data_IF_342685928320
#
_entry.id   IF_342685928320
#
_cell.length_a   1.000
_cell.length_b   1.000
_cell.length_c   1.000
_cell.angle_alpha   90.00
_cell.angle_beta   90.00
_cell.angle_gamma   90.00
#
_symmetry.space_group_name_H-M   'P 1'
#
loop_
_entity.id
_entity.type
_entity.pdbx_description
1 polymer ?
#
# COMPACT_ATOMS: atom_id res chain seq x y z
N UNK A 1 17.07 6.92 18.58
CA UNK A 1 16.52 8.62 18.33
C UNK A 1 15.39 8.41 19.10
N UNK A 2 15.23 9.19 19.98
CA UNK A 2 13.71 9.49 21.00
C UNK A 2 12.58 10.23 19.88
N UNK A 3 11.61 9.15 19.51
CA UNK A 3 10.44 10.06 19.17
C UNK A 3 9.33 10.56 20.12
N UNK A 4 9.31 12.13 19.24
CA UNK A 4 7.78 13.24 19.64
C UNK A 4 7.76 13.50 18.57
N UNK A 5 5.97 12.24 18.77
CA UNK A 5 5.25 12.84 17.60
C UNK A 5 4.39 13.82 17.64
N UNK A 6 4.67 14.58 16.57
CA UNK A 6 3.39 15.74 16.49
C UNK A 6 2.16 15.69 16.29
N UNK A 7 1.17 16.34 16.43
CA UNK A 7 -0.11 16.24 16.71
C UNK A 7 -1.09 15.46 15.33
N UNK A 8 -0.26 15.16 14.02
CA UNK A 8 -1.21 15.40 13.43
C UNK A 8 -0.46 13.67 13.19
N UNK A 9 0.90 13.51 13.11
CA UNK A 9 1.28 12.33 13.19
C UNK A 9 0.91 11.14 14.56
N UNK A 10 0.45 11.91 15.28
CA UNK A 10 -0.50 10.79 16.40
C UNK A 10 -2.22 10.62 15.83
N UNK A 11 -2.65 11.67 15.40
CA UNK A 11 -3.54 11.40 14.28
C UNK A 11 -4.01 10.58 13.65
N UNK A 12 -2.82 10.37 13.24
CA UNK A 12 -2.63 9.56 11.90
C UNK A 12 -2.17 8.39 12.09
N UNK A 13 -1.51 7.84 13.26
CA UNK A 13 -0.93 6.71 13.65
C UNK A 13 -2.33 6.44 14.52
N UNK A 14 -3.21 7.05 15.01
CA UNK A 14 -4.57 6.34 15.57
C UNK A 14 -5.56 6.03 14.61
N UNK A 15 -5.46 6.56 13.34
CA UNK A 15 -6.92 6.44 12.31
C UNK A 15 -6.42 5.00 11.77
N UNK A 16 -4.83 5.00 11.60
CA UNK A 16 -4.28 3.53 11.43
C UNK A 16 -4.77 2.68 12.29
N UNK A 17 -4.37 2.78 13.25
CA UNK A 17 -4.99 1.34 14.22
C UNK A 17 -6.63 1.47 14.53
N UNK A 18 -7.35 2.42 14.39
CA UNK A 18 -8.79 2.68 14.51
C UNK A 18 -9.23 1.85 13.23
N UNK A 19 -8.71 2.15 11.60
CA UNK A 19 -9.56 1.69 10.68
C UNK A 19 -8.78 0.47 10.05
N UNK A 20 -9.68 -0.53 9.60
CA UNK A 20 -8.61 -1.73 9.03
C UNK A 20 -8.23 -0.97 7.63
N UNK A 21 -8.86 -0.77 7.07
CA UNK A 21 -8.43 0.19 5.42
C UNK A 21 -8.10 1.62 5.59
N UNK A 22 -6.70 1.97 5.50
CA UNK A 22 -6.55 3.42 5.72
C UNK A 22 -6.11 4.39 4.33
N UNK A 23 -6.24 5.06 3.77
CA UNK A 23 -5.36 6.05 2.95
C UNK A 23 -4.82 7.06 3.31
N UNK A 24 -3.49 6.85 3.52
CA UNK A 24 -2.66 8.10 4.53
C UNK A 24 -2.28 8.89 3.27
N UNK A 25 -2.76 10.48 2.46
CA UNK A 25 -2.17 11.09 1.38
C UNK A 25 -1.82 12.37 2.34
N UNK A 26 -0.17 12.06 2.67
CA UNK A 26 0.87 13.37 3.07
C UNK A 26 1.99 13.16 2.39
N UNK A 27 2.26 14.42 2.27
CA UNK A 27 3.19 14.93 1.25
C UNK A 27 4.48 14.01 1.86
N UNK A 28 5.99 14.16 1.16
CA UNK A 28 6.76 13.61 1.29
C UNK A 28 7.56 14.57 2.76
N UNK A 29 8.26 13.83 3.13
CA UNK A 29 8.34 14.40 4.13
C UNK A 29 8.19 14.53 5.81
N UNK A 30 6.89 14.51 5.53
CA UNK A 30 5.89 14.27 6.62
C UNK A 30 6.02 13.19 7.82
N UNK A 31 6.95 12.60 7.29
CA UNK A 31 7.12 11.12 8.35
C UNK A 31 6.50 9.73 8.51
N UNK A 32 5.66 9.49 6.80
CA UNK A 32 4.57 8.29 6.78
C UNK A 32 5.43 7.30 7.21
N UNK A 33 6.58 7.05 6.99
CA UNK A 33 7.32 5.60 7.56
C UNK A 33 7.12 5.70 8.98
N UNK A 34 7.58 6.42 10.00
CA UNK A 34 6.86 6.29 11.23
C UNK A 34 6.09 6.46 11.93
N UNK A 35 5.46 7.13 11.41
CA UNK A 35 3.56 6.87 11.70
C UNK A 35 3.29 5.76 11.86
N UNK A 36 3.16 5.19 10.63
CA UNK A 36 3.00 3.96 9.81
C UNK A 36 3.58 2.72 11.02
N UNK A 37 5.10 2.95 11.08
CA UNK A 37 5.73 2.06 11.63
C UNK A 37 5.42 1.75 13.46
N UNK A 38 5.03 2.69 13.63
CA UNK A 38 4.58 2.90 15.23
C UNK A 38 2.98 2.02 14.90
N UNK A 39 2.03 2.48 14.60
CA UNK A 39 0.67 1.85 14.24
C UNK A 39 1.24 0.34 13.71
N UNK A 40 2.40 -0.18 13.20
CA UNK A 40 2.42 -2.02 13.07
C UNK A 40 2.90 -2.04 14.57
N UNK A 41 3.81 -1.06 14.93
CA UNK A 41 4.43 -1.60 16.40
C UNK A 41 3.19 -1.77 17.48
N UNK A 42 2.51 -1.24 17.52
CA UNK A 42 1.35 -1.51 18.38
C UNK A 42 0.43 -2.92 18.22
N UNK A 43 0.09 -2.78 16.49
CA UNK A 43 -0.16 -3.76 16.32
C UNK A 43 0.06 -4.93 16.44
N UNK A 44 1.45 -4.91 16.26
CA UNK A 44 2.36 -6.12 15.97
C UNK A 44 2.55 -7.04 17.77
N UNK A 45 3.13 -6.04 18.54
CA UNK A 45 3.94 -5.87 19.95
C UNK A 45 2.76 -5.35 21.38
N UNK A 46 2.02 -4.77 21.11
CA UNK A 46 1.05 -4.66 22.37
C UNK A 46 -0.59 -4.96 22.00
N UNK A 47 -1.14 -4.33 21.14
CA UNK A 47 -2.34 -5.28 20.87
C UNK A 47 -2.56 -6.89 20.17
N UNK A 48 -0.99 -7.48 19.51
CA UNK A 48 -1.17 -8.85 19.13
C UNK A 48 -2.42 -8.67 18.01
N UNK A 49 -2.83 -7.89 17.17
CA UNK A 49 -3.83 -8.00 15.95
C UNK A 49 -3.74 -8.45 14.92
N UNK A 50 -1.77 -7.79 14.80
CA UNK A 50 -1.27 -8.27 12.99
C UNK A 50 0.06 -9.14 13.74
N UNK A 51 0.01 -10.18 13.05
CA UNK A 51 1.73 -10.98 12.99
C UNK A 51 2.40 -11.22 12.17
N UNK A 52 1.89 -10.54 10.79
CA UNK A 52 2.81 -10.67 9.65
C UNK A 52 2.48 -9.42 8.73
N UNK A 53 3.53 -8.92 8.58
CA UNK A 53 2.83 -7.36 7.87
C UNK A 53 4.03 -7.39 6.55
N UNK A 54 3.27 -7.18 5.71
CA UNK A 54 3.77 -6.98 3.84
C UNK A 54 4.52 -5.55 3.98
N UNK A 55 5.03 -5.07 3.35
CA UNK A 55 5.37 -3.72 3.00
C UNK A 55 5.85 -4.19 1.35
N UNK A 56 5.30 -3.10 0.23
CA UNK A 56 5.74 -3.14 -0.80
C UNK A 56 5.46 -1.66 -1.19
N UNK A 57 6.70 -1.60 -1.85
CA UNK A 57 7.34 -0.21 -2.23
C UNK A 57 8.76 -0.15 -3.20
N UNK A 58 8.79 0.70 -3.60
CA UNK A 58 9.74 1.47 -4.50
C UNK A 58 11.05 0.35 -3.91
N UNK A 59 11.96 -0.12 -5.02
CA UNK A 59 13.05 -0.56 -4.76
C UNK A 59 14.13 0.06 -3.51
N UNK A 60 14.11 1.22 -3.67
CA UNK A 60 15.28 1.84 -3.20
C UNK A 60 14.90 2.35 -1.49
N UNK A 61 13.08 2.15 -1.24
CA UNK A 61 12.83 2.68 -0.52
C UNK A 61 12.71 1.18 0.64
N UNK A 62 11.86 0.24 0.03
CA UNK A 62 12.57 -1.07 0.66
C UNK A 62 13.37 -1.52 1.20
N UNK A 63 14.84 -1.67 0.25
CA UNK A 63 15.83 -1.86 0.84
C UNK A 63 16.75 -1.05 1.58
N UNK A 64 16.86 -0.01 1.58
CA UNK A 64 17.30 1.44 2.35
C UNK A 64 16.66 2.01 3.36
N UNK A 65 15.63 2.75 2.68
CA UNK A 65 15.08 3.47 3.64
C UNK A 65 14.14 3.05 5.10
N UNK A 66 13.35 2.16 4.76
CA UNK A 66 12.45 1.24 5.61
C UNK A 66 13.07 0.33 6.94
N UNK A 67 14.52 0.13 6.08
CA UNK A 67 15.17 -0.64 7.29
C UNK A 67 16.15 0.15 8.13
N UNK A 68 16.24 1.71 7.66
CA UNK A 68 16.84 2.76 8.33
C UNK A 68 16.08 3.08 9.58
N UNK A 69 14.71 3.17 8.91
CA UNK A 69 13.68 4.13 9.85
C UNK A 69 12.91 3.11 10.74
N UNK A 70 12.95 1.94 10.80
CA UNK A 70 12.75 0.39 11.94
C UNK A 70 14.00 1.26 12.64
N UNK A 71 15.00 1.00 12.39
CA UNK A 71 16.29 0.87 13.26
C UNK A 71 16.80 2.08 14.07
N UNK A 72 15.68 3.09 13.61
CA UNK A 72 16.52 4.66 14.04
C UNK A 72 15.24 5.05 15.34
N UNK A 73 14.40 4.17 15.50
CA UNK A 73 13.56 4.88 16.50
C UNK A 73 13.34 4.11 17.61
N UNK A 74 13.78 4.31 18.90
CA UNK A 74 13.78 3.60 20.30
C UNK A 74 12.59 2.77 20.53
N UNK A 75 11.29 3.45 20.28
CA UNK A 75 10.23 3.18 20.16
C UNK A 75 9.60 1.84 19.60
N UNK A 76 10.53 1.44 18.13
CA UNK A 76 10.54 0.58 17.65
C UNK A 76 11.14 -0.46 17.83
N UNK A 77 11.98 -0.86 19.12
CA UNK A 77 12.90 -1.66 19.43
C UNK A 77 11.62 -3.03 19.67
N UNK A 78 12.45 -4.11 19.12
CA UNK A 78 11.62 -5.13 19.05
C UNK A 78 11.02 -5.71 17.55
N UNK A 79 10.70 -4.94 16.85
CA UNK A 79 10.02 -5.28 15.37
C UNK A 79 10.85 -5.36 14.80
N UNK A 80 10.78 -6.92 14.27
CA UNK A 80 11.76 -7.35 13.36
C UNK A 80 11.39 -7.19 12.28
N UNK A 81 12.30 -7.64 11.01
CA UNK A 81 12.26 -7.34 9.42
C UNK A 81 12.98 -8.37 8.94
N UNK A 82 12.73 -8.48 7.31
CA UNK A 82 13.35 -9.08 6.39
C UNK A 82 13.17 -8.30 5.15
N UNK A 83 13.89 -8.48 4.33
CA UNK A 83 14.25 -7.65 2.80
C UNK A 83 14.31 -8.30 1.46
N UNK A 84 13.57 -8.98 1.37
CA UNK A 84 12.73 -9.72 0.05
C UNK A 84 13.12 -9.14 -1.47
N UNK A 85 14.48 -9.05 -1.51
CA UNK A 85 15.02 -7.99 -2.93
C UNK A 85 16.10 -8.55 -3.33
N UNK A 86 16.82 -8.88 -4.44
CA UNK A 86 17.42 -9.74 -5.38
C UNK A 86 17.49 -11.09 -5.68
N UNK A 87 18.22 -12.06 -6.11
CA UNK A 87 17.36 -12.82 -6.76
C UNK A 87 16.05 -13.56 -6.10
N UNK A 88 16.16 -14.79 -7.10
CA UNK A 88 14.63 -15.74 -6.47
C UNK A 88 15.10 -15.88 -4.88
N UNK A 89 16.58 -16.69 -4.92
CA UNK A 89 16.13 -17.68 -4.14
C UNK A 89 16.93 -16.34 -2.34
N UNK A 90 17.10 -15.32 -2.86
CA UNK A 90 17.55 -14.53 -1.69
C UNK A 90 16.47 -14.39 -1.35
N UNK A 91 15.29 -13.56 -2.25
CA UNK A 91 13.69 -13.15 -1.70
C UNK A 91 12.74 -14.33 -0.98
N UNK A 92 13.53 -15.25 -1.59
CA UNK A 92 12.46 -16.59 -0.30
C UNK A 92 13.05 -16.99 0.22
N UNK A 93 14.79 -16.77 0.45
CA UNK A 93 15.09 -16.80 1.93
C UNK A 93 14.71 -16.07 2.86
N UNK A 94 14.58 -14.70 2.26
CA UNK A 94 13.93 -13.55 3.16
C UNK A 94 12.33 -14.16 4.40
N UNK A 95 11.66 -14.19 2.94
CA UNK A 95 10.08 -14.10 2.97
C UNK A 95 10.05 -15.72 4.17
N UNK A 96 10.79 -16.66 4.11
CA UNK A 96 10.78 -17.87 4.79
C UNK A 96 11.09 -17.29 6.33
N UNK A 97 11.38 -16.33 6.51
CA UNK A 97 12.69 -15.55 8.15
C UNK A 97 10.99 -15.53 8.96
N UNK A 98 11.49 -15.84 10.28
CA UNK A 98 9.51 -15.67 11.23
C UNK A 98 9.88 -14.11 11.58
N UNK A 99 9.83 -13.15 10.90
CA UNK A 99 9.72 -11.97 11.04
C UNK A 99 8.36 -10.95 11.24
N UNK A 100 8.27 -9.65 11.69
CA UNK A 100 7.12 -8.83 11.86
C UNK A 100 7.01 -8.50 10.61
N UNK A 101 7.73 -7.94 10.43
CA UNK A 101 8.03 -7.00 8.36
C UNK A 101 8.64 -7.75 7.63
N UNK A 102 8.03 -7.62 6.51
CA UNK A 102 8.80 -8.40 5.25
C UNK A 102 8.28 -7.00 3.95
N UNK A 103 9.46 -6.91 3.60
CA UNK A 103 10.11 -5.95 3.03
C UNK A 103 9.83 -6.26 1.48
N UNK A 104 8.90 -5.69 0.36
CA UNK A 104 9.53 -6.27 -1.00
C UNK A 104 9.16 -5.28 -2.22
N UNK A 105 9.82 -5.24 -3.31
CA UNK A 105 9.66 -4.47 -4.26
C UNK A 105 7.87 -4.68 -4.76
N UNK A 106 7.98 -3.43 -5.46
CA UNK A 106 6.86 -3.70 -5.79
C UNK A 106 6.67 -4.31 -6.99
N UNK A 107 7.65 -4.61 -7.98
CA UNK A 107 7.66 -5.13 -9.17
C UNK A 107 8.03 -6.59 -9.21
N UNK A 108 8.11 -7.35 -7.38
CA UNK A 108 7.94 -8.56 -7.16
C UNK A 108 6.32 -8.98 -6.75
N UNK A 109 5.67 -8.07 -6.85
CA UNK A 109 4.40 -8.39 -5.90
C UNK A 109 3.69 -9.39 -6.72
N UNK A 110 3.71 -9.94 -8.15
CA UNK A 110 3.07 -10.49 -8.51
C UNK A 110 4.16 -12.28 -9.02
N UNK A 111 4.98 -12.72 -9.67
CA UNK A 111 6.17 -12.99 -8.73
C UNK A 111 6.05 -14.15 -7.41
N UNK A 112 5.47 -12.70 -5.91
CA UNK A 112 5.52 -13.73 -4.76
C UNK A 112 3.92 -14.40 -4.91
N UNK A 113 3.18 -13.84 -5.87
CA UNK A 113 1.49 -14.41 -5.53
C UNK A 113 1.27 -15.49 -6.46
N UNK A 114 1.88 -15.44 -7.90
CA UNK A 114 1.86 -16.20 -8.54
C UNK A 114 3.15 -17.07 -8.23
N UNK A 115 4.41 -16.74 -8.69
CA UNK A 115 5.36 -17.48 -9.42
C UNK A 115 6.08 -18.81 -8.26
N UNK A 116 6.36 -17.62 -7.19
CA UNK A 116 6.80 -17.81 -5.87
C UNK A 116 6.73 -19.53 -5.04
N UNK A 117 5.39 -19.88 -5.46
CA UNK A 117 5.25 -21.53 -4.76
C UNK A 117 4.94 -20.72 -3.04
N UNK A 118 4.68 -20.02 -2.91
CA UNK A 118 4.83 -19.04 -1.21
C UNK A 118 3.47 -19.17 -0.85
N UNK A 119 2.96 -19.08 0.30
CA UNK A 119 1.79 -19.29 0.64
C UNK A 119 1.47 -17.57 1.18
N UNK A 120 0.25 -17.04 0.25
CA UNK A 120 0.13 -15.60 0.94
C UNK A 120 -0.50 -15.94 2.13
N UNK A 121 -0.05 -15.60 3.44
CA UNK A 121 -0.62 -15.11 4.68
C UNK A 121 -0.34 -13.73 5.73
N UNK A 122 -0.38 -12.79 4.56
CA UNK A 122 -0.12 -11.75 5.59
C UNK A 122 -1.09 -10.74 6.32
N UNK A 123 -1.48 -10.59 7.59
CA UNK A 123 -2.43 -9.81 8.26
C UNK A 123 -2.85 -8.40 8.04
N UNK A 124 -1.57 -8.02 7.08
CA UNK A 124 -1.39 -6.45 7.57
C UNK A 124 -0.66 -6.16 5.98
N UNK A 125 -1.18 -5.37 5.16
CA UNK A 125 -0.34 -5.28 3.83
C UNK A 125 -0.31 -3.22 4.09
N UNK A 126 0.99 -3.03 3.56
CA UNK A 126 1.37 -1.52 3.84
C UNK A 126 1.83 -1.53 1.89
N UNK A 127 1.35 -0.53 1.15
CA UNK A 127 1.66 0.18 -0.03
C UNK A 127 2.48 1.57 0.45
N UNK A 128 3.79 1.49 0.09
CA UNK A 128 4.19 2.94 0.11
C UNK A 128 4.43 2.99 -1.59
N UNK A 129 3.97 4.07 -1.86
CA UNK A 129 3.98 4.89 -2.99
C UNK A 129 2.61 4.19 -4.12
N UNK A 130 1.62 4.63 -3.17
CA UNK A 130 -0.16 3.84 -3.58
C UNK A 130 -0.16 3.78 -4.85
N UNK A 131 0.25 5.43 -5.20
CA UNK A 131 0.36 6.00 -6.72
C UNK A 131 0.73 5.01 -8.10
N UNK A 132 1.16 4.16 -7.41
CA UNK A 132 2.50 2.84 -8.43
C UNK A 132 1.38 2.25 -8.94
N UNK A 133 -0.16 1.78 -8.27
CA UNK A 133 -1.05 1.43 -8.45
C UNK A 133 -2.02 1.63 -9.29
N UNK A 134 -1.92 3.06 -9.60
CA UNK A 134 -3.02 3.52 -10.56
C UNK A 134 -3.69 2.97 -11.64
N UNK A 135 -3.13 1.73 -12.11
CA UNK A 135 -3.21 1.06 -13.48
C UNK A 135 -3.59 -0.19 -12.69
N UNK A 136 -5.05 -0.08 -13.58
CA UNK A 136 -6.00 -1.41 -13.14
C UNK A 136 -5.27 -2.57 -14.48
N UNK A 137 -4.67 -2.21 -15.13
CA UNK A 137 -4.13 -3.51 -16.24
C UNK A 137 -3.11 -4.33 -16.03
N UNK A 138 -2.53 -3.45 -14.80
CA UNK A 138 -1.11 -4.08 -14.54
C UNK A 138 -1.07 -5.24 -13.95
N UNK A 139 -0.07 -6.23 -14.36
CA UNK A 139 0.24 -7.66 -13.53
C UNK A 139 -0.04 -7.53 -12.08
N UNK A 140 0.88 -6.83 -11.45
CA UNK A 140 0.91 -6.14 -9.84
C UNK A 140 -0.70 -6.12 -9.34
N UNK A 141 -0.85 -5.50 -10.04
CA UNK A 141 -2.79 -4.69 -9.69
C UNK A 141 -3.74 -5.73 -9.05
N UNK A 142 -3.77 -7.06 -10.58
CA UNK A 142 -4.11 -7.87 -10.96
C UNK A 142 -4.23 -8.99 -9.36
N UNK A 143 -2.83 -8.69 -9.60
CA UNK A 143 -2.33 -10.18 -9.12
C UNK A 143 -2.28 -9.96 -7.20
N UNK A 144 -2.59 -8.60 -6.54
CA UNK A 144 -2.77 -8.21 -5.05
C UNK A 144 -4.24 -7.98 -5.08
N UNK A 145 -4.99 -7.78 -6.01
CA UNK A 145 -6.51 -7.88 -5.87
C UNK A 145 -7.21 -9.53 -5.79
N UNK A 146 -6.15 -10.01 -6.10
CA UNK A 146 -6.66 -11.55 -5.99
C UNK A 146 -6.37 -12.37 -4.74
N UNK A 147 -5.78 -11.74 -3.95
CA UNK A 147 -5.06 -12.26 -2.54
C UNK A 147 -5.83 -10.85 -1.58
N UNK A 148 -6.24 -10.25 -2.03
CA UNK A 148 -6.49 -8.80 -0.96
C UNK A 148 -7.88 -9.07 -0.41
N UNK A 149 -8.78 -10.07 -0.11
CA UNK A 149 -9.69 -10.33 0.64
C UNK A 149 -9.20 -11.40 1.76
N UNK A 150 -7.76 -11.99 1.39
CA UNK A 150 -7.10 -12.65 2.69
C UNK A 150 -6.34 -11.76 3.46
N UNK A 151 -6.60 -10.55 3.17
CA UNK A 151 -5.86 -9.18 4.02
C UNK A 151 -6.65 -8.55 4.95
N UNK A 152 -6.33 -8.95 6.10
CA UNK A 152 -7.35 -8.44 7.22
C UNK A 152 -7.25 -6.78 7.30
N UNK A 153 -5.91 -6.07 7.24
CA UNK A 153 -5.75 -4.56 7.15
C UNK A 153 -4.60 -4.16 5.97
N UNK A 154 -4.82 -3.11 5.37
CA UNK A 154 -4.46 -2.30 4.17
C UNK A 154 -4.07 -0.69 4.22
N UNK A 155 -2.81 -0.51 4.32
CA UNK A 155 -2.68 1.05 4.07
C UNK A 155 -1.69 1.19 2.92
N UNK A 156 -2.60 1.97 2.03
CA UNK A 156 -1.88 2.80 1.00
C UNK A 156 -1.40 3.90 2.01
N UNK A 157 0.23 4.61 1.16
CA UNK A 157 0.89 5.97 1.70
C UNK A 157 0.82 6.49 0.36
N UNK A 158 0.78 7.77 0.01
CA UNK A 158 0.86 7.98 -1.17
C UNK A 158 0.68 9.87 -0.77
N UNK A 159 2.04 10.91 -1.21
CA UNK A 159 1.52 12.48 -1.60
C UNK A 159 0.98 12.70 -2.49
N UNK A 160 0.66 11.93 -3.29
CA UNK A 160 0.63 12.21 -5.09
C UNK A 160 -0.49 11.26 -5.33
N UNK A 161 -1.86 10.95 -4.85
CA UNK A 161 -2.80 9.55 -5.58
C UNK A 161 -3.44 9.87 -6.34
N UNK A 162 -3.42 11.11 -7.30
CA UNK A 162 -4.39 11.69 -8.49
C UNK A 162 -2.97 12.52 -9.57
N UNK A 163 -2.21 12.22 -9.98
CA UNK A 163 -0.99 13.01 -10.58
C UNK A 163 -1.54 12.98 -12.21
N UNK A 164 -2.16 11.95 -12.44
CA UNK A 164 -2.87 11.88 -13.93
C UNK A 164 -4.50 12.44 -14.13
N UNK A 165 -4.81 13.14 -12.92
CA UNK A 165 -6.18 13.48 -12.08
C UNK A 165 -7.03 12.01 -11.81
N UNK A 166 -8.40 12.03 -11.28
CA UNK A 166 -9.31 11.85 -10.55
C UNK A 166 -9.42 10.31 -11.18
N UNK A 167 -9.36 9.77 -12.57
CA UNK A 167 -9.38 8.39 -12.87
C UNK A 167 -8.05 7.87 -12.25
N UNK A 168 -6.90 8.31 -12.03
CA UNK A 168 -6.50 7.13 -10.90
C UNK A 168 -6.78 6.62 -9.92
N UNK A 169 -7.30 7.35 -9.34
CA UNK A 169 -8.13 6.84 -8.01
C UNK A 169 -8.64 5.56 -7.95
N UNK A 170 -9.33 5.34 -9.31
CA UNK A 170 -10.12 3.89 -9.17
C UNK A 170 -9.71 3.14 -8.51
N UNK A 171 -8.24 2.67 -9.47
CA UNK A 171 -7.52 1.41 -9.05
C UNK A 171 -6.84 1.66 -7.70
N UNK A 172 -6.51 2.84 -7.09
CA UNK A 172 -5.87 2.72 -5.65
C UNK A 172 -6.84 2.18 -4.49
N UNK A 173 -8.15 3.21 -5.03
CA UNK A 173 -9.00 2.65 -3.88
C UNK A 173 -9.84 1.32 -4.27
N UNK A 174 -9.97 0.79 -5.34
CA UNK A 174 -10.15 -0.67 -5.54
C UNK A 174 -9.64 -1.67 -5.06
N UNK A 175 -8.20 -1.05 -5.00
CA UNK A 175 -7.43 -1.91 -4.17
C UNK A 175 -7.44 -2.02 -2.78
N UNK A 176 -7.81 -1.01 -2.30
CA UNK A 176 -8.01 -0.58 -0.52
C UNK A 176 -9.26 -1.34 0.11
N UNK A 177 -9.98 -0.95 -0.74
CA UNK A 177 -11.55 -1.06 -0.14
C UNK A 177 -12.14 -2.00 -1.19
N UNK A 178 -11.69 -2.72 -2.15
CA UNK A 178 -12.56 -3.70 -2.87
C UNK A 178 -13.85 -2.90 -3.55
N UNK A 179 -13.58 -1.94 -4.02
CA UNK A 179 -14.88 -1.08 -4.94
C UNK A 179 -16.21 -0.52 -3.67
N UNK A 180 -15.87 -0.60 -2.34
CA UNK A 180 -17.09 0.04 -1.80
C UNK A 180 -17.28 1.57 -1.77
N UNK A 181 -16.22 1.96 -1.64
CA UNK A 181 -16.28 3.73 -2.35
C UNK A 181 -16.64 4.63 -3.87
N UNK A 182 -15.44 3.61 -4.92
CA UNK A 182 -15.91 3.83 -5.98
C UNK A 182 -16.29 3.06 -6.58
N UNK A 183 -16.76 2.14 -6.24
CA UNK A 183 -17.62 1.00 -7.31
C UNK A 183 -16.55 -0.65 -7.69
N UNK A 184 -17.03 -1.30 -8.19
CA UNK A 184 -16.39 -2.50 -8.43
C UNK A 184 -15.48 -2.46 -9.77
N UNK A 185 -15.95 -1.56 -10.47
CA UNK A 185 -15.89 -1.91 -12.07
C UNK A 185 -15.60 -0.65 -12.79
N UNK A 186 -14.70 -0.45 -13.60
CA UNK A 186 -13.73 0.76 -14.22
C UNK A 186 -14.69 1.60 -15.05
N UNK A 187 -15.46 0.71 -15.49
CA UNK A 187 -16.88 1.41 -16.46
C UNK A 187 -17.89 2.12 -15.65
N UNK A 188 -18.30 1.85 -14.18
CA UNK A 188 -19.36 2.18 -13.64
C UNK A 188 -18.57 3.76 -13.07
N UNK A 189 -17.33 3.94 -12.91
CA UNK A 189 -16.90 5.02 -12.08
C UNK A 189 -16.42 5.96 -13.30
N UNK A 190 -16.38 5.49 -14.22
CA UNK A 190 -16.26 6.24 -15.40
C UNK A 190 -17.16 7.09 -15.51
N UNK A 191 -18.34 6.23 -15.99
CA UNK A 191 -19.96 6.72 -16.50
C UNK A 191 -21.13 7.82 -14.85
N UNK A 192 -20.30 7.81 -14.32
CA UNK A 192 -20.90 7.86 -12.94
C UNK A 192 -19.84 9.20 -12.73
N UNK A 193 -18.78 9.19 -12.51
CA UNK A 193 -18.20 10.55 -12.46
C UNK A 193 -17.36 11.58 -13.69
N UNK A 194 -17.88 10.98 -14.90
CA UNK A 194 -17.16 11.47 -15.94
C UNK A 194 -17.42 11.37 -17.34
N UNK A 195 -17.70 12.56 -17.64
CA UNK A 195 -18.15 12.50 -19.59
C UNK A 195 -17.00 12.37 -20.45
N UNK A 196 -17.64 11.99 -21.42
CA UNK A 196 -16.47 11.37 -22.02
C UNK A 196 -15.68 13.24 -22.56
N UNK A 197 -14.64 13.29 -23.34
CA UNK A 197 -14.07 14.78 -23.82
C UNK A 197 -13.79 14.58 -25.44
N UNK A 198 -12.31 13.83 -25.27
CA UNK A 198 -11.94 13.71 -26.75
C UNK A 198 -12.73 12.60 -27.11
N UNK A 199 -13.24 12.07 -28.56
CA UNK A 199 -13.21 10.85 -29.02
C UNK A 199 -13.34 11.04 -30.37
N UNK A 200 -13.33 9.91 -31.45
CA UNK A 200 -13.57 9.42 -32.53
C UNK A 200 -14.76 8.70 -32.34
N UNK A 201 -15.59 8.10 -33.88
CA UNK A 201 -16.52 7.31 -34.09
C UNK A 201 -16.35 6.06 -33.21
N UNK A 202 -15.14 5.44 -32.83
CA UNK A 202 -15.36 4.31 -32.10
C UNK A 202 -14.79 4.35 -30.59
N UNK A 203 -13.81 5.16 -30.48
CA UNK A 203 -12.76 5.64 -29.27
C UNK A 203 -13.07 6.92 -28.64
N UNK A 204 -13.36 6.80 -27.02
CA UNK A 204 -13.05 7.69 -26.57
C UNK A 204 -11.72 7.79 -25.88
N UNK A 205 -10.58 9.08 -26.48
CA UNK A 205 -9.53 9.59 -25.51
C UNK A 205 -9.09 10.20 -24.66
N UNK A 206 -10.00 10.81 -24.35
CA UNK A 206 -10.29 11.28 -22.48
C UNK A 206 -11.70 12.08 -22.07
N UNK A 207 -11.48 11.75 -20.46
CA UNK A 207 -12.23 11.75 -19.63
C UNK A 207 -12.59 13.20 -18.66
N UNK A 208 -13.00 13.90 -18.88
CA UNK A 208 -13.65 14.71 -17.96
C UNK A 208 -14.38 14.92 -16.62
N UNK A 209 -13.48 15.29 -15.46
CA UNK A 209 -15.10 15.13 -14.41
C UNK A 209 -16.24 15.92 -14.87
N UNK A 210 -17.52 15.25 -14.13
CA UNK A 210 -18.58 15.99 -14.22
C UNK A 210 -18.84 16.73 -13.14
N UNK A 211 -20.11 17.88 -13.35
CA UNK A 211 -19.34 19.07 -12.21
C UNK A 211 -20.17 18.01 -10.90
N UNK A 212 -19.31 18.59 -9.90
CA UNK A 212 -19.76 18.30 -8.57
C UNK A 212 -19.27 17.01 -8.28
N UNK A 213 -18.64 16.29 -9.33
CA UNK A 213 -17.36 15.10 -9.47
C UNK A 213 -16.26 14.93 -8.05
#
# INVERSE_FOLDING_TARGET
MKYNPHEYQRFVTQFILENPIAAVLLDMGLGKSVITLTAIFDLCLDSFGVSKVLVIGPLRVVRDTWPVEIQKWEHLNGLTYSVAVGSETQRKSALMQKVNIYLINRENVDWLINESGMLFDYDMVVIDELSSFKSYSAKRFKSLIKVRPKVKRIVGLTGTPSSNGLMDLWAEFRLLDMGERLGRFITHYRNNFFDPDKRNQQMVFSYKPKAGA
#
